data_IF_954080592459
#
_entry.id   IF_954080592459
#
_cell.length_a   1.000
_cell.length_b   1.000
_cell.length_c   1.000
_cell.angle_alpha   90.00
_cell.angle_beta   90.00
_cell.angle_gamma   90.00
#
_symmetry.space_group_name_H-M   'P 1'
#
loop_
_entity.id
_entity.type
_entity.pdbx_description
1 polymer ?
#
# COMPACT_ATOMS: atom_id res chain seq x y z
N UNK A 1 -55.03 23.55 -10.75
CA UNK A 1 -54.80 22.23 -10.25
C UNK A 1 -54.47 22.29 -8.69
N UNK A 2 -55.64 22.23 -7.92
CA UNK A 2 -54.81 22.01 -6.30
C UNK A 2 -54.48 20.92 -5.83
N UNK A 3 -53.40 20.61 -5.61
CA UNK A 3 -52.89 19.35 -4.42
C UNK A 3 -53.38 19.24 -3.25
N UNK A 4 -53.95 18.03 -3.26
CA UNK A 4 -54.78 18.21 -1.64
C UNK A 4 -53.32 17.69 -1.10
N UNK A 5 -54.02 18.07 -0.01
CA UNK A 5 -52.71 18.64 1.26
C UNK A 5 -52.29 16.86 1.80
N UNK A 6 -53.83 16.25 1.59
CA UNK A 6 -53.42 14.24 1.67
C UNK A 6 -52.57 13.72 0.50
N UNK A 7 -52.36 14.17 -0.58
CA UNK A 7 -51.41 13.38 -1.38
C UNK A 7 -50.29 14.15 -1.26
N UNK A 8 -49.92 15.29 -0.92
CA UNK A 8 -48.44 15.38 0.07
C UNK A 8 -47.99 14.74 0.83
N UNK A 9 -48.78 14.88 1.58
CA UNK A 9 -48.83 13.75 2.80
C UNK A 9 -48.39 12.35 2.30
N UNK A 10 -49.28 11.76 1.50
CA UNK A 10 -49.02 10.02 1.04
C UNK A 10 -47.38 10.29 0.74
N UNK A 11 -47.20 11.50 -0.58
CA UNK A 11 -45.60 10.83 -0.83
C UNK A 11 -44.50 10.98 -0.36
N UNK A 12 -44.65 12.23 0.77
CA UNK A 12 -43.56 12.29 1.99
C UNK A 12 -43.45 11.24 2.82
N UNK A 13 -44.82 10.36 3.06
CA UNK A 13 -44.65 9.12 3.61
C UNK A 13 -44.02 7.82 2.66
N UNK A 14 -44.65 7.71 1.14
CA UNK A 14 -43.54 6.93 0.70
C UNK A 14 -41.80 7.50 0.46
N UNK A 15 -41.77 8.82 0.60
CA UNK A 15 -40.42 9.08 0.57
C UNK A 15 -39.44 8.48 2.13
N UNK A 16 -39.93 8.86 3.03
CA UNK A 16 -39.32 8.60 4.34
C UNK A 16 -39.42 6.91 3.92
N UNK A 17 -40.17 6.34 3.96
CA UNK A 17 -40.34 5.17 3.30
C UNK A 17 -38.97 4.43 2.56
N UNK A 18 -38.90 4.80 1.37
CA UNK A 18 -37.61 4.32 0.32
C UNK A 18 -36.38 4.70 1.57
N UNK A 19 -36.45 5.88 2.22
CA UNK A 19 -34.83 6.28 2.93
C UNK A 19 -34.45 4.99 4.12
N UNK A 20 -35.48 5.37 4.62
CA UNK A 20 -35.22 3.83 5.80
C UNK A 20 -35.24 2.68 5.15
N UNK A 21 -36.04 2.07 4.33
CA UNK A 21 -35.63 0.80 3.60
C UNK A 21 -33.94 0.95 3.30
N UNK A 22 -33.49 1.91 2.50
CA UNK A 22 -32.06 1.85 2.03
C UNK A 22 -31.39 1.88 3.11
N UNK A 23 -31.31 2.82 4.25
CA UNK A 23 -30.95 2.77 5.70
C UNK A 23 -30.79 1.51 5.66
N UNK A 24 -31.82 0.71 6.33
CA UNK A 24 -31.72 -0.82 6.50
C UNK A 24 -31.06 -1.65 5.67
N UNK A 25 -31.56 -1.89 4.62
CA UNK A 25 -30.16 -2.21 3.38
C UNK A 25 -28.53 -2.24 3.57
N UNK A 26 -28.11 -0.82 3.29
CA UNK A 26 -26.65 -0.50 3.96
C UNK A 26 -26.14 -1.19 5.31
N UNK A 27 -27.58 -1.08 6.52
CA UNK A 27 -26.67 -1.48 7.87
C UNK A 27 -26.87 -2.97 7.43
N UNK A 28 -28.12 -3.91 6.88
CA UNK A 28 -27.57 -5.13 6.98
C UNK A 28 -26.55 -5.87 6.16
N UNK A 29 -25.50 -4.85 4.98
CA UNK A 29 -24.63 -5.10 4.37
C UNK A 29 -23.57 -4.71 4.97
N UNK A 30 -23.46 -3.74 5.90
CA UNK A 30 -21.84 -3.43 6.38
C UNK A 30 -21.91 -4.23 7.58
N UNK A 31 -22.79 -4.59 8.51
CA UNK A 31 -22.76 -5.71 9.53
C UNK A 31 -22.50 -7.30 8.94
N UNK A 32 -22.56 -7.55 8.10
CA UNK A 32 -22.41 -9.04 7.77
C UNK A 32 -20.74 -9.01 6.76
N UNK A 33 -20.47 -7.71 6.22
CA UNK A 33 -19.36 -7.39 5.94
C UNK A 33 -18.53 -7.30 6.66
N UNK A 34 -18.57 -6.71 8.11
CA UNK A 34 -18.13 -6.48 9.18
C UNK A 34 -17.73 -7.85 9.74
N UNK A 35 -19.00 -8.77 9.95
CA UNK A 35 -18.72 -10.39 10.25
C UNK A 35 -17.46 -11.53 9.18
N UNK A 36 -17.91 -10.91 7.55
CA UNK A 36 -17.01 -11.52 7.14
C UNK A 36 -15.42 -11.15 7.35
N UNK A 37 -14.62 -10.24 7.36
CA UNK A 37 -13.59 -9.49 8.13
C UNK A 37 -13.35 -10.32 9.24
N UNK A 38 -14.04 -10.18 10.11
CA UNK A 38 -13.60 -11.11 11.44
C UNK A 38 -13.53 -12.51 11.31
N UNK A 39 -14.29 -13.18 10.20
CA UNK A 39 -14.41 -14.41 10.40
C UNK A 39 -12.54 -14.94 9.03
N UNK A 40 -12.26 -13.77 8.80
CA UNK A 40 -11.14 -14.32 8.04
C UNK A 40 -10.00 -14.46 8.83
N UNK A 41 -9.88 -13.39 9.77
CA UNK A 41 -8.79 -13.37 11.02
C UNK A 41 -9.24 -14.56 11.80
N UNK A 42 -10.14 -14.75 11.79
CA UNK A 42 -10.62 -15.91 12.75
C UNK A 42 -10.03 -17.46 12.09
N UNK A 43 -10.23 -17.16 10.79
CA UNK A 43 -9.80 -18.68 10.21
C UNK A 43 -8.18 -18.80 9.72
N UNK A 44 -7.72 -17.60 9.72
CA UNK A 44 -5.85 -17.40 10.04
C UNK A 44 -5.94 -17.93 11.22
N UNK A 45 -6.02 -17.41 12.39
CA UNK A 45 -5.89 -17.85 13.78
C UNK A 45 -6.00 -19.32 14.01
N UNK A 46 -6.76 -19.94 13.40
CA UNK A 46 -7.75 -21.62 13.58
C UNK A 46 -6.27 -22.03 12.76
N UNK A 47 -5.87 -21.66 11.30
CA UNK A 47 -4.72 -22.72 10.52
C UNK A 47 -3.70 -22.52 11.29
N UNK A 48 -2.89 -21.02 11.81
CA UNK A 48 -1.83 -20.97 12.33
C UNK A 48 -1.90 -21.55 13.70
N UNK A 49 -2.75 -21.82 14.61
CA UNK A 49 -2.95 -23.33 15.68
C UNK A 49 -2.61 -24.47 15.12
N UNK A 50 -3.46 -24.89 13.78
CA UNK A 50 -3.25 -26.30 13.68
C UNK A 50 -2.28 -26.66 13.02
N UNK A 51 -1.42 -25.80 12.63
CA UNK A 51 0.03 -26.09 11.33
C UNK A 51 1.29 -25.43 12.74
N UNK A 52 1.07 -25.54 13.86
CA UNK A 52 1.58 -25.09 14.64
C UNK A 52 2.63 -24.00 14.48
N UNK A 53 2.21 -22.79 13.58
CA UNK A 53 2.77 -21.35 12.91
C UNK A 53 2.79 -20.14 14.32
N UNK A 54 3.30 -19.50 14.13
CA UNK A 54 3.28 -18.39 15.00
C UNK A 54 2.48 -17.36 14.06
N UNK A 55 1.85 -16.93 15.30
CA UNK A 55 1.00 -15.96 13.95
C UNK A 55 0.41 -14.80 15.26
N UNK A 56 0.93 -13.55 14.67
CA UNK A 56 0.46 -11.95 15.68
C UNK A 56 -0.88 -11.26 15.42
N UNK A 57 -1.55 -11.54 15.50
CA UNK A 57 -3.29 -11.33 15.07
C UNK A 57 -3.67 -9.94 15.60
N UNK A 58 -2.23 -9.18 16.49
CA UNK A 58 -2.96 -7.95 16.81
C UNK A 58 -2.24 -7.16 15.36
N UNK A 59 -3.45 -5.42 15.82
CA UNK A 59 -3.42 -4.50 14.32
C UNK A 59 -2.07 -3.60 14.32
N UNK A 60 -1.54 -3.45 13.25
CA UNK A 60 -0.22 -3.29 13.09
C UNK A 60 0.03 -1.70 13.78
N UNK A 61 -0.90 -1.26 14.09
CA UNK A 61 -0.79 -0.12 15.61
C UNK A 61 -0.20 -0.10 16.49
N UNK A 62 -0.84 -0.99 17.16
CA UNK A 62 -0.44 -1.64 18.85
C UNK A 62 1.22 -1.97 18.32
N UNK A 63 1.27 -2.87 17.24
CA UNK A 63 2.99 -3.46 17.38
C UNK A 63 3.48 -2.52 17.43
N UNK A 64 3.07 -1.30 16.38
CA UNK A 64 4.27 -0.10 16.49
C UNK A 64 4.09 0.29 16.92
N UNK A 65 3.42 0.41 18.20
CA UNK A 65 3.45 1.57 19.27
C UNK A 65 4.69 1.01 20.55
N UNK A 66 3.82 -0.31 20.66
CA UNK A 66 5.28 -1.42 21.85
C UNK A 66 6.32 -1.60 20.92
N UNK A 67 6.93 -1.82 19.69
CA UNK A 67 8.42 -1.78 19.55
C UNK A 67 9.11 -0.09 18.73
N UNK A 68 8.09 0.75 19.05
CA UNK A 68 8.30 2.21 18.81
C UNK A 68 9.78 2.20 19.26
N UNK A 69 9.73 2.34 20.97
CA UNK A 69 10.59 2.35 21.99
C UNK A 69 12.43 1.42 21.61
N UNK A 70 11.88 -0.21 21.36
CA UNK A 70 12.17 -1.27 21.01
C UNK A 70 13.47 -0.89 20.17
N UNK A 71 13.15 -0.49 18.81
CA UNK A 71 13.78 -0.05 17.75
C UNK A 71 14.19 0.83 17.56
N UNK A 72 15.66 1.24 17.23
CA UNK A 72 16.17 2.45 17.02
C UNK A 72 15.17 2.97 15.17
N UNK A 73 15.09 3.96 14.93
CA UNK A 73 14.66 4.64 14.03
C UNK A 73 13.25 3.78 13.29
N UNK A 74 12.57 3.36 14.06
CA UNK A 74 11.39 2.90 13.33
C UNK A 74 10.33 4.00 13.18
N UNK A 75 9.82 4.21 12.52
CA UNK A 75 8.96 5.03 11.39
C UNK A 75 7.40 4.42 11.00
N UNK A 76 6.30 5.29 10.97
CA UNK A 76 5.82 4.81 10.36
C UNK A 76 5.62 4.41 8.67
N UNK A 77 4.87 3.22 8.62
CA UNK A 77 5.32 2.98 7.03
C UNK A 77 4.57 4.14 6.29
N UNK A 78 5.06 4.83 4.99
CA UNK A 78 4.26 5.47 4.54
C UNK A 78 3.55 4.49 3.26
N UNK A 79 2.66 4.87 2.67
CA UNK A 79 2.01 4.29 1.66
C UNK A 79 1.51 5.35 0.50
N UNK A 80 1.91 4.86 -0.78
CA UNK A 80 1.43 5.67 -2.01
C UNK A 80 0.24 6.15 -2.06
N UNK A 81 -1.00 4.97 -1.77
CA UNK A 81 -2.14 4.61 -1.47
C UNK A 81 -2.79 5.71 -1.14
N UNK A 82 -2.42 6.12 0.24
CA UNK A 82 -3.09 7.37 1.36
C UNK A 82 -2.88 8.58 1.05
N UNK A 83 -1.99 8.88 -0.66
CA UNK A 83 -2.09 10.47 -0.72
C UNK A 83 -3.11 10.25 -1.78
N UNK A 84 -4.15 9.30 -2.26
CA UNK A 84 -4.99 9.50 -3.21
C UNK A 84 -6.71 9.35 -2.37
N UNK A 85 -6.57 8.81 -1.35
CA UNK A 85 -7.91 8.72 -0.34
C UNK A 85 -8.20 10.04 -0.10
N UNK A 86 -7.08 11.28 -0.31
CA UNK A 86 -7.56 12.82 -0.32
C UNK A 86 -6.54 13.18 -0.82
N UNK A 87 -7.83 13.22 -2.26
CA UNK A 87 -7.35 13.87 -3.77
C UNK A 87 -7.45 15.88 -3.29
N UNK A 88 -8.34 16.04 -2.61
CA UNK A 88 -7.91 17.45 -2.44
C UNK A 88 -6.92 17.56 -1.99
N UNK A 89 -6.35 17.32 -0.92
CA UNK A 89 -5.26 17.40 0.00
C UNK A 89 -3.78 17.87 -0.88
N UNK A 90 -3.84 16.41 -1.81
CA UNK A 90 -2.93 16.13 -3.06
C UNK A 90 -2.88 16.90 -4.56
N UNK A 91 -3.98 17.61 -4.50
CA UNK A 91 -4.45 18.96 -5.55
C UNK A 91 -3.65 20.10 -5.30
N UNK A 92 -4.64 20.60 -3.78
CA UNK A 92 -3.61 21.45 -3.06
C UNK A 92 -2.01 21.78 -2.86
N UNK A 93 -1.32 20.39 -2.40
CA UNK A 93 -0.10 19.93 -2.58
C UNK A 93 0.61 20.48 -4.08
N UNK A 94 -0.15 20.17 -4.74
CA UNK A 94 0.84 20.22 -6.53
C UNK A 94 0.38 21.78 -6.54
N UNK A 95 -0.82 22.41 -6.35
CA UNK A 95 -0.80 23.71 -6.94
C UNK A 95 0.04 24.66 -6.16
N UNK A 96 0.60 24.48 -4.65
CA UNK A 96 1.70 24.70 -3.71
C UNK A 96 2.97 24.46 -4.10
N UNK A 97 3.42 23.54 -4.97
CA UNK A 97 4.65 23.09 -5.06
C UNK A 97 5.27 22.53 -4.19
N UNK A 98 4.65 22.13 -3.69
CA UNK A 98 5.01 20.95 -2.13
C UNK A 98 5.21 19.72 -2.93
N UNK A 99 6.51 19.05 -2.56
CA UNK A 99 7.12 17.90 -2.86
C UNK A 99 6.17 17.30 -2.67
N UNK A 100 5.53 15.72 -3.29
CA UNK A 100 5.00 14.70 -3.20
C UNK A 100 5.51 13.50 -2.92
N UNK A 101 5.74 12.89 -1.84
CA UNK A 101 6.61 11.67 -1.58
C UNK A 101 6.22 10.65 -2.52
N UNK A 102 7.50 9.92 -3.44
CA UNK A 102 7.07 8.83 -4.12
C UNK A 102 7.52 7.21 -3.52
N UNK A 103 8.14 7.80 -1.99
CA UNK A 103 9.49 6.61 -1.17
C UNK A 103 8.72 6.84 0.19
N UNK A 104 9.59 5.41 0.56
CA UNK A 104 9.34 5.47 2.05
C UNK A 104 10.13 6.62 3.08
N UNK A 105 10.08 6.62 4.36
CA UNK A 105 11.10 7.49 4.99
C UNK A 105 12.51 7.04 5.03
N UNK A 106 14.02 8.02 4.37
CA UNK A 106 14.55 7.93 4.47
C UNK A 106 15.33 7.47 5.49
N UNK A 107 16.60 6.37 5.16
CA UNK A 107 17.19 5.66 6.39
C UNK A 107 16.26 5.61 7.57
N UNK A 108 15.35 4.84 7.35
CA UNK A 108 14.23 4.79 8.71
C UNK A 108 13.93 3.07 8.33
N UNK A 109 13.71 2.33 9.78
CA UNK A 109 13.21 1.07 9.68
C UNK A 109 11.57 1.45 9.80
N UNK A 110 10.64 0.64 8.78
CA UNK A 110 8.74 0.75 8.80
C UNK A 110 8.20 -0.67 9.24
N UNK A 111 7.59 -1.15 10.11
CA UNK A 111 6.52 -2.06 10.12
C UNK A 111 6.14 -2.29 9.03
N UNK A 112 6.19 -3.51 8.29
CA UNK A 112 5.70 -4.01 6.91
C UNK A 112 4.73 -4.86 7.58
N UNK A 113 3.69 -5.78 6.67
CA UNK A 113 2.38 -6.10 7.30
C UNK A 113 2.87 -7.72 7.67
N UNK A 114 1.68 -8.61 8.16
CA UNK A 114 1.96 -9.82 8.86
C UNK A 114 0.82 -10.55 7.93
N UNK A 115 1.40 -10.44 6.82
CA UNK A 115 0.43 -11.63 5.70
C UNK A 115 1.20 -12.92 5.53
N UNK A 116 2.39 -12.85 6.08
CA UNK A 116 2.73 -14.46 6.50
C UNK A 116 3.60 -14.80 7.90
N UNK A 117 1.80 -14.30 8.58
CA UNK A 117 2.20 -14.60 10.08
C UNK A 117 2.73 -13.55 11.34
N UNK A 118 3.93 -13.32 10.73
CA UNK A 118 4.64 -12.24 11.79
C UNK A 118 5.07 -10.74 11.07
N UNK A 119 4.78 -9.69 11.68
CA UNK A 119 5.11 -8.54 11.26
C UNK A 119 6.55 -8.29 11.05
N UNK A 120 7.46 -8.21 9.93
CA UNK A 120 8.66 -7.85 9.47
C UNK A 120 8.94 -6.17 9.55
N UNK A 121 10.24 -6.18 10.03
CA UNK A 121 11.10 -4.41 10.46
C UNK A 121 11.79 -4.53 9.13
N UNK A 122 11.31 -3.79 8.37
CA UNK A 122 12.10 -3.00 7.08
C UNK A 122 12.62 -2.23 6.87
N UNK A 123 13.94 -2.07 6.57
CA UNK A 123 15.39 -0.93 6.02
C UNK A 123 14.70 -0.49 5.03
N UNK A 124 14.45 0.84 5.11
CA UNK A 124 14.90 1.55 4.30
C UNK A 124 15.91 2.79 3.84
N UNK A 125 16.46 2.59 2.54
CA UNK A 125 17.66 3.09 2.14
C UNK A 125 17.39 4.75 2.23
N UNK A 126 18.64 5.44 1.74
CA UNK A 126 19.15 6.71 1.74
C UNK A 126 18.41 7.33 0.99
N UNK A 127 17.54 6.87 -0.04
CA UNK A 127 16.20 7.36 -1.24
C UNK A 127 15.06 7.22 -0.41
N UNK A 128 14.72 5.70 0.40
CA UNK A 128 13.36 5.71 0.79
C UNK A 128 12.86 4.30 0.74
N UNK A 129 13.96 3.55 -0.53
CA UNK A 129 13.30 2.42 -0.92
C UNK A 129 14.06 0.98 -0.25
N UNK A 130 13.95 -0.15 -0.59
CA UNK A 130 13.73 -1.09 0.52
C UNK A 130 15.31 -1.74 0.13
N UNK A 131 16.20 -0.65 0.26
CA UNK A 131 17.64 -1.73 -0.10
C UNK A 131 18.68 -1.47 1.09
N UNK A 132 19.81 -2.15 1.42
CA UNK A 132 20.62 -1.92 1.86
C UNK A 132 21.45 -0.98 1.40
N UNK A 133 22.14 0.92 2.00
CA UNK A 133 23.00 1.65 1.26
C UNK A 133 24.10 1.07 0.70
N UNK A 134 24.54 0.15 0.98
CA UNK A 134 25.89 -0.51 0.44
C UNK A 134 25.52 -0.98 -1.24
N UNK A 135 24.10 -1.33 -1.71
CA UNK A 135 23.99 -1.30 -3.08
C UNK A 135 24.45 -0.43 -3.44
N UNK A 136 24.24 1.09 -3.63
CA UNK A 136 24.95 2.01 -4.18
C UNK A 136 26.50 2.45 -4.70
N UNK A 137 27.08 1.29 -3.90
CA UNK A 137 28.60 1.21 -4.23
C UNK A 137 28.81 0.80 -5.25
N UNK A 138 27.53 -0.42 -5.39
CA UNK A 138 28.53 -1.51 -6.49
C UNK A 138 27.92 -1.33 -8.06
N UNK A 139 28.68 -1.77 -8.79
CA UNK A 139 27.79 -1.58 -10.59
C UNK A 139 26.14 -2.31 -10.14
N UNK A 140 25.12 -1.48 -10.69
CA UNK A 140 24.53 -2.48 -10.53
C UNK A 140 24.25 -3.24 -12.27
N UNK A 141 23.48 -4.16 -11.80
CA UNK A 141 23.51 -5.33 -13.25
C UNK A 141 21.82 -5.03 -13.49
N UNK A 142 20.71 -4.77 -12.74
CA UNK A 142 19.57 -4.84 -12.69
C UNK A 142 18.97 -3.67 -11.70
N UNK A 143 17.95 -2.82 -12.56
CA UNK A 143 16.92 -2.05 -12.18
C UNK A 143 15.88 -3.12 -11.64
N UNK A 144 14.99 -3.13 -10.51
CA UNK A 144 13.68 -3.74 -10.67
C UNK A 144 12.56 -2.66 -10.14
N UNK A 145 11.27 -2.65 -10.93
CA UNK A 145 10.29 -1.51 -10.93
C UNK A 145 9.13 -2.82 -10.56
N UNK A 146 7.93 -1.96 -10.01
CA UNK A 146 6.56 -2.40 -10.15
C UNK A 146 6.19 -2.06 -8.98
N UNK A 147 5.35 -2.51 -8.38
CA UNK A 147 4.28 -2.10 -7.08
C UNK A 147 4.66 -2.94 -6.05
N UNK A 148 3.84 -3.30 -5.34
CA UNK A 148 4.03 -4.23 -4.07
C UNK A 148 5.13 -5.37 -4.16
N UNK A 149 4.77 -6.50 -5.62
CA UNK A 149 5.73 -7.21 -5.24
C UNK A 149 6.97 -6.90 -5.74
N UNK A 150 7.44 -6.02 -6.90
CA UNK A 150 8.39 -5.72 -7.09
C UNK A 150 9.52 -5.35 -5.34
N UNK A 151 8.44 -4.49 -4.90
CA UNK A 151 9.03 -3.92 -3.59
C UNK A 151 9.59 -5.59 -2.32
N UNK A 152 8.77 -5.99 -2.82
CA UNK A 152 8.75 -7.19 -1.56
C UNK A 152 7.91 -6.83 -0.40
N UNK A 153 7.27 -6.46 -0.72
CA UNK A 153 5.41 -6.24 0.50
C UNK A 153 5.99 -7.32 1.06
N UNK A 154 5.89 -7.15 2.48
CA UNK A 154 5.83 -8.31 3.59
C UNK A 154 6.23 -8.88 3.51
N UNK A 155 7.86 -9.44 3.08
CA UNK A 155 8.45 -9.47 2.65
C UNK A 155 10.14 -9.03 3.48
N UNK A 156 11.19 -9.92 4.37
CA UNK A 156 12.48 -9.31 4.28
C UNK A 156 12.86 -8.54 3.21
N UNK A 157 14.02 -7.83 3.10
CA UNK A 157 14.86 -7.55 1.92
C UNK A 157 16.10 -9.08 1.56
N UNK A 158 16.41 -9.73 2.56
CA UNK A 158 16.80 -10.65 2.15
C UNK A 158 15.95 -11.93 1.28
N UNK A 159 14.77 -12.32 1.47
CA UNK A 159 14.00 -12.88 0.96
C UNK A 159 13.07 -12.83 -0.46
N UNK A 160 12.96 -11.36 -0.78
CA UNK A 160 12.17 -10.90 -2.14
C UNK A 160 13.27 -10.92 -3.01
N UNK A 161 12.53 -10.81 -4.49
CA UNK A 161 12.81 -10.90 -5.15
C UNK A 161 14.11 -10.38 -5.71
N UNK A 162 14.71 -9.17 -5.18
CA UNK A 162 16.22 -8.03 -5.06
C UNK A 162 16.88 -9.19 -4.40
N UNK A 163 16.09 -9.59 -2.71
CA UNK A 163 17.35 -10.10 -1.98
C UNK A 163 17.97 -11.41 -2.82
N UNK A 164 16.67 -12.50 -3.61
CA UNK A 164 16.94 -13.37 -4.13
C UNK A 164 18.16 -13.15 -5.37
N UNK A 165 17.72 -12.56 -6.35
CA UNK A 165 18.86 -11.81 -7.49
C UNK A 165 20.12 -11.83 -6.83
N UNK A 166 20.56 -10.81 -5.72
CA UNK A 166 21.84 -10.38 -4.95
C UNK A 166 22.44 -12.09 -4.46
N UNK A 167 21.56 -12.98 -4.17
CA UNK A 167 21.98 -14.02 -3.21
C UNK A 167 22.99 -14.62 -4.35
N UNK A 168 22.16 -14.38 -6.25
CA UNK A 168 22.90 -15.03 -6.92
C UNK A 168 23.94 -14.11 -7.56
N UNK A 169 24.85 -13.17 -6.69
CA UNK A 169 25.26 -12.17 -7.77
C UNK A 169 25.27 -11.61 -8.70
N UNK A 170 23.62 -11.45 -8.54
CA UNK A 170 23.33 -10.39 -9.22
C UNK A 170 22.85 -9.01 -8.95
N UNK A 171 23.40 -7.48 -8.71
CA UNK A 171 23.49 -6.73 -8.09
C UNK A 171 22.38 -6.01 -8.99
N UNK A 172 21.15 -6.20 -7.57
CA UNK A 172 19.67 -6.34 -7.93
C UNK A 172 19.46 -4.20 -7.14
N UNK A 173 19.17 -3.22 -7.67
CA UNK A 173 18.62 -2.21 -7.27
C UNK A 173 16.89 -1.85 -7.13
N UNK A 174 16.63 -2.01 -5.99
CA UNK A 174 14.85 -2.46 -5.91
C UNK A 174 14.19 -1.05 -5.78
N UNK A 175 13.50 -0.55 -6.92
CA UNK A 175 12.57 0.71 -7.06
C UNK A 175 11.28 0.38 -6.77
N UNK A 176 10.91 -0.64 -6.65
CA UNK A 176 9.68 -1.28 -6.47
C UNK A 176 8.62 0.04 -5.27
N UNK A 177 7.74 0.14 -5.46
CA UNK A 177 6.87 1.04 -4.35
C UNK A 177 5.35 0.10 -4.08
N UNK A 178 5.11 0.61 -3.07
CA UNK A 178 3.53 -0.46 -2.93
C UNK A 178 3.00 0.50 -3.26
N UNK A 179 1.33 0.09 -3.49
CA UNK A 179 0.61 1.03 -4.03
C UNK A 179 0.61 2.25 -5.54
N UNK A 180 1.25 1.71 -6.60
CA UNK A 180 2.04 2.56 -7.49
C UNK A 180 1.61 1.98 -8.72
N UNK A 181 1.26 2.93 -9.68
CA UNK A 181 1.25 1.83 -10.72
C UNK A 181 2.19 2.64 -12.00
N UNK A 182 2.29 2.40 -13.31
CA UNK A 182 2.62 2.27 -14.28
C UNK A 182 3.67 4.14 -14.71
N UNK A 183 3.11 4.74 -14.08
CA UNK A 183 3.74 6.70 -14.34
C UNK A 183 4.71 6.48 -13.44
N UNK A 184 4.38 6.32 -12.15
CA UNK A 184 5.36 6.39 -10.84
C UNK A 184 6.47 5.73 -10.98
N UNK A 185 6.41 4.42 -11.80
CA UNK A 185 7.82 3.11 -12.19
C UNK A 185 8.51 4.07 -13.15
N UNK A 186 7.52 4.83 -14.50
CA UNK A 186 8.65 5.08 -15.47
C UNK A 186 9.17 6.51 -14.15
N UNK A 187 8.36 7.43 -13.44
CA UNK A 187 9.30 8.41 -13.05
C UNK A 187 10.64 7.97 -11.72
N UNK A 188 10.59 7.27 -11.59
CA UNK A 188 11.03 6.65 -10.77
C UNK A 188 12.64 6.38 -11.36
N UNK A 189 11.89 5.26 -12.57
CA UNK A 189 13.18 4.99 -13.51
C UNK A 189 13.75 6.08 -14.03
N UNK A 190 13.16 7.18 -14.73
CA UNK A 190 13.92 8.59 -15.23
C UNK A 190 14.77 9.00 -14.27
N UNK A 191 14.60 8.78 -12.84
CA UNK A 191 15.19 9.36 -12.18
C UNK A 191 16.80 8.74 -11.72
N UNK A 192 16.20 7.31 -11.20
CA UNK A 192 17.38 7.06 -11.01
C UNK A 192 17.89 5.94 -12.16
N UNK A 193 17.49 5.66 -13.32
CA UNK A 193 18.16 4.55 -14.72
C UNK A 193 19.30 5.67 -14.47
N UNK A 194 19.41 6.67 -15.20
CA UNK A 194 20.48 7.63 -15.55
C UNK A 194 21.93 7.68 -14.73
N UNK A 195 21.20 7.37 -13.59
CA UNK A 195 22.88 7.73 -12.33
C UNK A 195 22.92 6.10 -12.30
N UNK A 196 22.44 4.82 -12.11
CA UNK A 196 23.33 3.76 -12.25
C UNK A 196 23.37 2.91 -13.53
N UNK A 197 22.88 3.28 -14.67
CA UNK A 197 23.01 2.81 -16.32
C UNK A 197 23.13 1.24 -15.85
N UNK A 198 21.85 0.42 -15.54
CA UNK A 198 21.73 -0.87 -15.10
C UNK A 198 21.96 -1.74 -16.80
N UNK A 199 22.25 -2.97 -16.43
CA UNK A 199 22.02 -3.26 -17.89
C UNK A 199 21.17 -4.03 -17.94
N UNK A 200 20.02 -4.49 -17.15
CA UNK A 200 19.04 -4.81 -17.73
C UNK A 200 18.05 -4.18 -16.55
N UNK A 201 16.59 -3.91 -17.01
CA UNK A 201 15.63 -3.45 -16.20
C UNK A 201 14.16 -4.52 -16.47
N UNK A 202 13.94 -4.50 -15.33
CA UNK A 202 13.09 -5.61 -14.56
C UNK A 202 11.77 -5.13 -14.59
N UNK A 203 10.67 -4.68 -15.03
CA UNK A 203 9.16 -4.29 -14.74
C UNK A 203 8.43 -5.37 -14.35
N UNK A 204 8.13 -5.44 -13.08
CA UNK A 204 7.10 -6.32 -12.38
C UNK A 204 5.61 -5.65 -12.85
N UNK A 205 4.91 -6.31 -14.04
CA UNK A 205 3.47 -6.15 -14.17
C UNK A 205 2.55 -6.85 -13.14
N UNK A 206 1.14 -6.73 -12.73
CA UNK A 206 0.39 -7.02 -12.41
C UNK A 206 -1.02 -6.46 -12.61
N UNK A 207 -1.51 -7.29 -13.63
CA UNK A 207 -2.47 -6.61 -14.16
C UNK A 207 -3.94 -6.20 -13.26
N UNK A 208 -4.42 -6.78 -12.57
CA UNK A 208 -5.26 -6.49 -11.48
C UNK A 208 -4.97 -5.19 -10.89
N UNK A 209 -3.78 -5.01 -10.45
CA UNK A 209 -3.40 -3.00 -9.65
C UNK A 209 -3.01 -2.35 -10.41
N UNK A 210 -2.07 -2.93 -11.42
CA UNK A 210 -1.48 -1.58 -12.42
C UNK A 210 -2.25 -0.87 -13.13
N UNK A 211 -3.57 -1.15 -13.80
CA UNK A 211 -4.45 -0.51 -14.19
C UNK A 211 -5.41 0.03 -13.58
N UNK A 212 -5.69 -0.39 -12.37
CA UNK A 212 -6.41 0.62 -11.58
C UNK A 212 -5.77 2.09 -11.08
N UNK A 213 -4.12 1.58 -10.80
CA UNK A 213 -3.39 2.79 -10.27
C UNK A 213 -3.07 3.46 -11.16
N UNK A 214 -2.91 3.24 -12.59
CA UNK A 214 -2.71 3.82 -13.89
C UNK A 214 -3.79 4.74 -13.93
N UNK A 215 -5.18 4.52 -13.80
CA UNK A 215 -6.23 5.54 -13.99
C UNK A 215 -6.27 6.95 -12.58
N UNK A 216 -5.79 6.49 -11.61
CA UNK A 216 -5.44 7.39 -10.11
C UNK A 216 -4.06 8.49 -10.83
N UNK A 217 -3.61 7.71 -11.29
CA UNK A 217 -1.65 8.12 -11.60
C UNK A 217 -2.24 9.08 -12.47
N UNK A 218 -3.03 9.25 -14.27
CA UNK A 218 -3.37 9.79 -14.80
C UNK A 218 -4.34 11.21 -14.46
N UNK A 219 -5.18 11.00 -13.59
CA UNK A 219 -6.27 12.13 -12.92
C UNK A 219 -5.27 12.67 -11.86
N UNK A 220 -4.34 12.55 -11.34
CA UNK A 220 -3.09 13.34 -10.53
C UNK A 220 -2.42 14.13 -11.63
N UNK A 221 -2.18 14.16 -12.86
CA UNK A 221 -1.11 13.94 -13.68
C UNK A 221 -0.11 14.32 -13.66
N UNK A 222 0.25 12.85 -12.95
CA UNK A 222 2.17 12.74 -12.56
C UNK A 222 2.82 12.85 -14.32
#
# INVERSE_FOLDING_TARGET
MFIKIKDVLTYFLYFLFVIYSVEILLFIFSSNLQKSLVNIKEKRIQIAKKNNLKFDPRESEIVFFEKKNEIEKLSVPFYYSSLFSNLKTFKEAKKNNKFIPFRGPINKKTLSCAEDLEYKIIENDKYGFKNSNSIYEKKINVILLGASHAEGFCYTSENDIAGNLIKKKINTLNLGVAATGPLVSLAVLKEFGPLYKPKNIIYLYFESNNLDFLKWEKEIKI
#
